data_IF_248854625325
#
_entry.id   IF_248854625325
#
_cell.length_a   1.000
_cell.length_b   1.000
_cell.length_c   1.000
_cell.angle_alpha   90.00
_cell.angle_beta   90.00
_cell.angle_gamma   90.00
#
_symmetry.space_group_name_H-M   'P 1'
#
loop_
_entity.id
_entity.type
_entity.pdbx_description
1 polymer ?
#
# COMPACT_ATOMS: atom_id res chain seq x y z
N UNK A 1 4.77 -30.43 0.04
CA UNK A 1 6.50 -30.10 0.20
C UNK A 1 6.62 -29.69 1.61
N UNK A 2 5.94 -28.85 2.32
CA UNK A 2 6.44 -28.66 4.06
C UNK A 2 6.23 -29.81 4.60
N UNK A 3 5.24 -30.50 4.62
CA UNK A 3 5.03 -31.76 5.43
C UNK A 3 5.96 -32.80 5.11
N UNK A 4 7.27 -33.15 4.14
CA UNK A 4 7.78 -34.30 3.90
C UNK A 4 9.08 -34.05 4.39
N UNK A 5 9.70 -32.40 4.17
CA UNK A 5 10.90 -31.62 5.10
C UNK A 5 10.60 -32.03 6.64
N UNK A 6 9.47 -31.23 7.15
CA UNK A 6 9.19 -31.80 8.80
C UNK A 6 9.19 -32.93 9.56
N UNK A 7 8.89 -34.01 8.54
CA UNK A 7 9.00 -35.52 9.17
C UNK A 7 10.73 -35.93 7.92
N UNK A 8 11.44 -34.92 7.55
CA UNK A 8 12.83 -35.45 7.55
C UNK A 8 13.86 -35.04 9.08
N UNK A 9 12.79 -34.03 9.35
CA UNK A 9 13.64 -33.21 10.21
C UNK A 9 13.29 -33.88 11.81
N UNK A 10 12.48 -35.28 11.70
CA UNK A 10 12.01 -35.97 12.75
C UNK A 10 10.89 -35.41 14.18
N UNK A 11 9.79 -34.61 12.77
CA UNK A 11 8.66 -34.28 13.26
C UNK A 11 7.48 -35.28 12.82
N UNK A 12 6.11 -35.78 13.89
CA UNK A 12 5.65 -36.49 13.47
C UNK A 12 4.11 -36.04 13.16
N UNK A 13 3.07 -36.39 12.54
CA UNK A 13 1.11 -36.18 12.71
C UNK A 13 1.24 -36.13 14.08
N UNK A 14 0.89 -35.38 14.31
CA UNK A 14 -0.17 -34.83 15.57
C UNK A 14 0.61 -34.39 16.77
N UNK A 15 1.77 -34.25 16.32
CA UNK A 15 3.17 -33.91 17.49
C UNK A 15 3.22 -32.15 17.30
N UNK A 16 3.59 -31.78 18.15
CA UNK A 16 3.67 -29.82 18.15
C UNK A 16 5.17 -29.67 17.38
N UNK A 17 4.93 -28.85 16.90
CA UNK A 17 6.33 -28.24 15.87
C UNK A 17 7.33 -27.87 16.82
N UNK A 18 8.33 -27.91 16.76
CA UNK A 18 10.19 -27.28 17.60
C UNK A 18 10.63 -28.59 18.12
N UNK A 19 12.04 -27.96 18.36
CA UNK A 19 13.08 -28.64 18.89
C UNK A 19 12.40 -29.82 19.80
N UNK A 20 11.31 -29.29 20.64
CA UNK A 20 11.12 -30.49 21.92
C UNK A 20 9.53 -30.75 21.83
N UNK A 21 9.14 -30.93 20.90
CA UNK A 21 7.82 -31.06 20.15
C UNK A 21 6.51 -30.04 20.86
N UNK A 22 6.95 -29.02 21.11
CA UNK A 22 6.20 -27.78 21.95
C UNK A 22 4.77 -26.85 20.90
N UNK A 23 5.15 -26.82 19.92
CA UNK A 23 4.48 -25.99 18.93
C UNK A 23 2.28 -26.70 19.45
N UNK A 24 1.87 -25.68 18.50
CA UNK A 24 0.68 -26.01 18.58
C UNK A 24 0.42 -26.87 17.61
N UNK A 25 -0.66 -27.98 18.30
CA UNK A 25 -0.99 -29.33 17.61
C UNK A 25 -2.42 -29.21 16.94
N UNK A 26 -3.56 -27.90 17.55
CA UNK A 26 -4.84 -27.68 17.68
C UNK A 26 -4.59 -26.84 15.58
N UNK A 27 -5.13 -26.85 14.72
CA UNK A 27 -5.08 -26.44 14.05
C UNK A 27 -5.38 -24.86 13.98
N UNK A 28 -5.29 -24.02 13.45
CA UNK A 28 -5.03 -22.49 13.72
C UNK A 28 -6.37 -21.39 13.25
N UNK A 29 -7.55 -21.51 13.96
CA UNK A 29 -8.66 -20.90 14.03
C UNK A 29 -8.20 -19.92 12.58
N UNK A 30 -9.32 -19.75 12.02
CA UNK A 30 -9.55 -18.68 11.06
C UNK A 30 -9.92 -17.41 11.42
N UNK A 31 -9.51 -16.35 12.12
CA UNK A 31 -10.16 -15.36 12.36
C UNK A 31 -10.01 -14.47 11.66
N UNK A 32 -11.68 -13.89 10.85
CA UNK A 32 -12.09 -13.10 9.98
C UNK A 32 -11.98 -11.60 10.87
N UNK A 33 -10.82 -11.50 10.19
CA UNK A 33 -10.70 -9.60 10.93
C UNK A 33 -11.30 -8.65 10.11
N UNK A 34 -12.57 -8.30 10.23
CA UNK A 34 -13.48 -7.16 9.77
C UNK A 34 -13.20 -5.60 10.56
N UNK A 35 -12.12 -5.62 11.28
CA UNK A 35 -11.58 -4.48 11.46
C UNK A 35 -10.63 -3.49 10.84
N UNK A 36 -10.65 -2.51 11.08
CA UNK A 36 -9.40 -1.44 10.42
C UNK A 36 -7.90 -1.74 11.15
N UNK A 37 -7.92 -2.50 12.01
CA UNK A 37 -6.40 -2.43 12.72
C UNK A 37 -5.42 -3.27 12.08
N UNK A 38 -4.27 -3.32 12.36
CA UNK A 38 -2.84 -3.93 12.19
C UNK A 38 -3.34 -5.44 13.13
N UNK A 39 -2.35 -6.15 12.58
CA UNK A 39 -2.45 -7.72 13.03
C UNK A 39 -1.38 -7.41 14.23
N UNK A 40 -1.41 -7.88 15.42
CA UNK A 40 -0.87 -7.69 16.53
C UNK A 40 -0.80 -8.68 17.02
N UNK A 41 0.43 -9.12 17.56
CA UNK A 41 0.67 -10.39 18.88
C UNK A 41 0.55 -10.40 19.74
N UNK A 42 -0.36 -11.11 20.38
CA UNK A 42 -1.08 -11.09 22.29
C UNK A 42 0.34 -11.07 23.40
N UNK A 43 0.35 -9.52 23.62
CA UNK A 43 1.20 -9.43 24.62
C UNK A 43 2.57 -8.33 23.82
N UNK A 44 2.22 -8.29 22.72
CA UNK A 44 3.39 -7.33 21.96
C UNK A 44 2.01 -6.15 22.48
N UNK A 45 2.95 -5.07 23.19
CA UNK A 45 2.32 -4.16 23.23
C UNK A 45 2.71 -3.19 21.74
N UNK A 46 1.65 -3.00 20.98
CA UNK A 46 1.11 -2.62 19.55
C UNK A 46 2.21 -1.60 19.98
N UNK A 47 3.39 -0.99 19.35
CA UNK A 47 4.11 -0.25 19.05
C UNK A 47 3.21 0.59 18.31
N UNK A 48 2.74 1.67 18.85
CA UNK A 48 2.44 2.69 18.60
C UNK A 48 3.98 3.09 17.79
N UNK A 49 4.03 2.61 16.52
CA UNK A 49 4.19 3.55 15.71
C UNK A 49 2.74 4.39 15.72
N UNK A 50 2.17 5.35 16.23
CA UNK A 50 2.42 6.88 16.21
C UNK A 50 3.37 6.77 15.48
N UNK A 51 2.95 6.50 14.20
CA UNK A 51 3.49 6.82 12.79
C UNK A 51 2.72 8.28 13.02
N UNK A 52 3.18 9.48 13.78
CA UNK A 52 2.54 10.30 14.10
C UNK A 52 1.70 10.90 13.03
N UNK A 53 0.44 10.67 13.28
CA UNK A 53 -0.72 11.34 12.57
C UNK A 53 -0.80 12.94 13.27
N UNK A 54 0.19 12.91 13.82
CA UNK A 54 -0.30 14.41 14.80
C UNK A 54 1.02 15.38 13.66
N UNK A 55 -0.11 15.80 12.83
CA UNK A 55 -0.52 17.21 12.99
C UNK A 55 0.92 18.02 13.16
N UNK A 56 2.23 17.87 12.45
CA UNK A 56 3.00 18.73 12.08
C UNK A 56 2.83 18.91 10.13
N UNK A 57 2.81 19.76 9.82
CA UNK A 57 3.30 20.10 8.27
C UNK A 57 4.54 19.66 8.12
N UNK A 58 4.42 17.97 7.92
CA UNK A 58 5.51 17.38 7.07
C UNK A 58 5.66 17.94 5.93
N UNK A 59 6.99 18.35 5.67
CA UNK A 59 7.63 19.27 4.74
C UNK A 59 7.45 18.16 3.47
N UNK A 60 6.32 18.47 2.11
CA UNK A 60 5.91 17.58 1.20
C UNK A 60 6.90 17.49 -0.09
N UNK A 61 7.99 18.46 0.01
CA UNK A 61 9.05 18.74 -1.15
C UNK A 61 9.45 17.81 -1.72
N UNK A 62 9.72 16.92 -0.50
CA UNK A 62 10.79 15.57 -0.55
C UNK A 62 9.97 14.34 -1.29
N UNK A 63 7.92 14.58 -1.23
CA UNK A 63 7.86 13.06 -1.72
C UNK A 63 7.21 13.28 -3.11
N UNK A 64 7.00 12.04 -3.29
CA UNK A 64 6.21 11.76 -4.31
C UNK A 64 4.80 12.36 -4.78
N UNK A 65 4.15 13.10 -5.92
CA UNK A 65 3.40 14.08 -6.08
C UNK A 65 1.56 13.32 -5.79
N UNK A 66 1.96 11.90 -5.79
CA UNK A 66 -0.01 11.12 -5.55
C UNK A 66 0.30 11.09 -4.24
N UNK A 67 1.70 10.46 -3.99
CA UNK A 67 1.70 9.94 -2.34
C UNK A 67 1.41 11.28 -1.44
N UNK A 68 1.76 12.97 -2.00
CA UNK A 68 1.39 13.87 -1.12
C UNK A 68 -0.06 14.28 -1.23
N UNK A 69 -0.31 14.40 -2.58
CA UNK A 69 -1.69 14.05 -3.09
C UNK A 69 -2.88 13.89 -1.66
N UNK A 70 -2.53 12.35 -2.00
CA UNK A 70 -3.41 11.42 -1.57
C UNK A 70 -3.58 11.85 0.38
N UNK A 71 -2.05 12.12 0.69
CA UNK A 71 -2.00 12.10 2.78
C UNK A 71 -2.87 13.50 2.67
N UNK A 72 -2.86 14.45 1.75
CA UNK A 72 -3.20 15.36 1.97
C UNK A 72 -4.93 15.58 1.59
N UNK A 73 -5.52 14.75 0.96
CA UNK A 73 -7.10 14.10 0.94
C UNK A 73 -7.42 13.71 2.41
N UNK A 74 -6.57 12.46 3.15
CA UNK A 74 -6.80 11.74 4.38
C UNK A 74 -6.84 12.61 5.21
N UNK A 75 -5.62 13.51 5.65
CA UNK A 75 -5.82 14.80 6.37
C UNK A 75 -6.64 15.79 6.63
N UNK A 76 -7.33 15.87 5.50
CA UNK A 76 -8.33 16.72 5.06
C UNK A 76 -9.73 15.84 5.39
N UNK A 77 -10.21 15.05 5.49
CA UNK A 77 -10.83 13.81 5.52
C UNK A 77 -11.55 14.06 4.24
N UNK A 78 -11.11 14.32 2.93
CA UNK A 78 -11.69 14.32 1.85
C UNK A 78 -11.47 13.31 0.74
N UNK A 79 -12.65 12.99 -0.22
CA UNK A 79 -12.78 11.64 -0.75
C UNK A 79 -11.58 11.41 -1.13
N UNK A 80 -10.93 10.08 -1.64
CA UNK A 80 -9.59 9.99 -2.28
C UNK A 80 -9.51 10.32 -3.55
N UNK A 81 -8.70 10.83 -4.11
CA UNK A 81 -7.99 11.69 -5.59
C UNK A 81 -8.44 10.88 -6.25
N UNK A 82 -9.69 11.34 -7.20
CA UNK A 82 -9.81 10.12 -8.40
C UNK A 82 -9.19 10.73 -9.89
N UNK A 83 -8.26 9.47 -10.49
CA UNK A 83 -7.10 9.71 -11.54
C UNK A 83 -8.04 8.80 -12.51
N UNK A 84 -8.42 10.40 -13.32
CA UNK A 84 -8.94 9.91 -15.00
C UNK A 84 -7.98 10.02 -15.84
N UNK A 85 -7.94 8.93 -17.05
CA UNK A 85 -7.25 8.95 -18.14
C UNK A 85 -7.99 9.84 -19.41
N UNK A 86 -7.42 10.83 -19.45
CA UNK A 86 -8.23 12.16 -20.64
C UNK A 86 -7.99 11.56 -21.82
N UNK A 87 -6.67 11.35 -22.42
CA UNK A 87 -6.34 11.17 -23.68
C UNK A 87 -5.12 10.02 -23.72
N UNK A 88 -4.91 9.43 -24.29
CA UNK A 88 -3.82 8.57 -24.85
C UNK A 88 -3.36 8.23 -26.31
N UNK A 89 -2.89 8.58 -26.31
CA UNK A 89 -1.72 8.79 -27.99
C UNK A 89 -0.53 8.15 -28.18
N UNK A 90 0.41 8.32 -29.34
CA UNK A 90 1.94 7.94 -29.29
C UNK A 90 1.36 5.76 -29.98
N UNK A 91 2.38 5.91 -30.67
CA UNK A 91 3.39 4.62 -30.98
C UNK A 91 2.63 3.54 -29.41
N UNK A 92 3.16 2.92 -29.09
CA UNK A 92 3.00 1.33 -28.16
C UNK A 92 4.59 1.82 -27.51
N UNK A 93 5.74 2.49 -27.98
CA UNK A 93 7.23 2.34 -27.73
C UNK A 93 7.55 3.88 -26.93
N UNK A 94 6.11 5.10 -27.45
CA UNK A 94 6.42 6.40 -27.04
C UNK A 94 5.04 6.88 -26.44
N UNK A 95 4.10 6.15 -25.58
CA UNK A 95 2.73 6.92 -25.37
C UNK A 95 2.89 7.84 -24.72
N UNK A 96 1.85 8.67 -24.70
CA UNK A 96 1.71 10.04 -24.34
C UNK A 96 0.23 10.29 -24.08
N UNK A 97 0.50 10.38 -22.19
CA UNK A 97 -1.19 10.27 -21.69
C UNK A 97 -1.04 11.33 -21.14
N UNK A 98 -2.62 12.03 -20.92
CA UNK A 98 -3.32 12.83 -20.46
C UNK A 98 -3.83 12.08 -19.15
N UNK A 99 -3.94 13.08 -17.45
CA UNK A 99 -4.45 13.04 -16.68
C UNK A 99 -5.65 13.32 -16.43
N UNK A 100 -6.27 13.24 -15.80
CA UNK A 100 -7.50 14.60 -15.08
C UNK A 100 -7.32 14.03 -13.62
N UNK A 101 -7.23 14.73 -12.22
CA UNK A 101 -7.43 14.42 -11.27
C UNK A 101 -8.37 15.29 -10.66
N UNK A 102 -9.69 14.88 -10.02
CA UNK A 102 -10.30 15.42 -9.16
C UNK A 102 -10.35 15.09 -7.46
N UNK A 103 -10.35 16.39 -6.90
CA UNK A 103 -10.32 16.46 -5.19
C UNK A 103 -11.15 17.29 -5.29
N UNK A 104 -11.96 16.91 -4.13
CA UNK A 104 -12.91 18.01 -3.20
C UNK A 104 -13.79 18.44 -3.79
N UNK A 105 -14.47 18.07 -4.78
CA UNK A 105 -15.17 18.46 -5.93
C UNK A 105 -14.81 19.43 -6.81
N UNK A 106 -13.09 19.86 -6.89
CA UNK A 106 -12.36 20.15 -7.89
C UNK A 106 -11.90 19.29 -8.85
N UNK A 107 -11.62 20.04 -10.23
CA UNK A 107 -10.80 19.33 -11.33
C UNK A 107 -9.79 19.54 -11.91
N UNK A 108 -8.49 19.27 -11.66
CA UNK A 108 -7.45 19.74 -12.25
C UNK A 108 -6.80 18.91 -13.45
N UNK A 109 -6.26 19.89 -14.30
CA UNK A 109 -6.29 19.08 -15.69
C UNK A 109 -4.72 19.76 -16.52
N UNK A 110 -3.83 19.25 -16.48
CA UNK A 110 -3.06 20.43 -17.43
C UNK A 110 -3.75 20.94 -18.93
N UNK A 111 -3.56 21.88 -18.96
CA UNK A 111 -4.10 22.95 -20.22
C UNK A 111 -4.00 22.09 -22.18
N UNK A 112 -2.24 21.79 -21.72
CA UNK A 112 -1.61 21.42 -23.02
C UNK A 112 -1.00 19.42 -22.54
N UNK A 113 -1.60 18.81 -23.61
CA UNK A 113 0.07 17.88 -24.04
C UNK A 113 1.20 18.79 -23.79
N UNK A 114 2.15 17.97 -22.62
CA UNK A 114 3.70 19.21 -23.06
C UNK A 114 4.28 17.73 -23.79
N UNK A 115 3.88 18.41 -25.23
CA UNK A 115 5.04 17.40 -26.35
C UNK A 115 6.47 17.90 -25.77
N UNK A 116 7.31 17.24 -25.19
CA UNK A 116 8.67 17.47 -24.93
C UNK A 116 8.97 17.02 -26.06
N UNK A 117 8.70 18.19 -27.61
CA UNK A 117 9.45 18.47 -28.51
C UNK A 117 10.61 19.19 -28.53
N UNK A 118 11.75 19.13 -28.10
CA UNK A 118 13.02 19.94 -27.98
C UNK A 118 13.24 20.74 -29.54
N UNK A 119 12.52 21.81 -29.96
CA UNK A 119 12.65 22.75 -31.06
C UNK A 119 14.31 22.88 -31.17
N UNK A 120 15.04 21.90 -31.54
CA UNK A 120 16.79 22.09 -31.94
C UNK A 120 16.73 22.96 -33.60
N UNK A 121 16.99 24.12 -33.44
CA UNK A 121 17.02 24.80 -34.72
C UNK A 121 18.56 24.15 -34.82
#
# INVERSE_FOLDING_TARGET
MGAVLMRKMGWQEGEGLGKNKEGNKEPILVDFKTDRKGLVAVGERAQKRSGNFSAAMKDLSGKYPVSALMEICNKRRWQPPEFLLVHDSGPDHRKHFLFRVLTNGSSYQPNRLRFYINHFR
#
